data_IF_761132957303
#
_entry.id   IF_761132957303
#
_cell.length_a   1.000
_cell.length_b   1.000
_cell.length_c   1.000
_cell.angle_alpha   90.00
_cell.angle_beta   90.00
_cell.angle_gamma   90.00
#
_symmetry.space_group_name_H-M   'P 1'
#
loop_
_entity.id
_entity.type
_entity.pdbx_description
1 polymer ?
#
# COMPACT_ATOMS: atom_id res chain seq x y z
N UNK A 1 -34.08 12.88 8.36
CA UNK A 1 -34.17 11.97 8.80
C UNK A 1 -35.00 10.71 8.79
N UNK A 2 -36.60 11.54 9.16
CA UNK A 2 -37.56 10.75 8.92
C UNK A 2 -37.67 10.37 7.59
N UNK A 3 -37.80 10.58 6.63
CA UNK A 3 -38.01 10.65 5.20
C UNK A 3 -36.63 9.65 4.88
N UNK A 4 -35.58 9.92 5.24
CA UNK A 4 -34.51 8.51 4.66
C UNK A 4 -34.48 7.63 5.47
N UNK A 5 -35.32 7.36 6.43
CA UNK A 5 -35.67 6.04 7.33
C UNK A 5 -36.58 5.28 6.09
N UNK A 6 -37.75 6.27 5.85
CA UNK A 6 -38.62 5.79 5.03
C UNK A 6 -38.82 5.35 3.07
N UNK A 7 -37.24 5.87 2.61
CA UNK A 7 -36.60 5.71 1.78
C UNK A 7 -36.10 4.24 1.58
N UNK A 8 -35.10 4.10 3.31
CA UNK A 8 -34.47 3.43 3.14
C UNK A 8 -35.56 1.96 3.25
N UNK A 9 -36.49 1.93 4.44
CA UNK A 9 -37.64 0.59 4.61
C UNK A 9 -38.57 0.73 3.10
N UNK A 10 -38.92 1.45 2.12
CA UNK A 10 -39.46 1.23 0.85
C UNK A 10 -39.24 -0.03 0.55
N UNK A 11 -38.21 -0.83 0.23
CA UNK A 11 -38.16 -1.81 -0.71
C UNK A 11 -38.25 -3.17 0.09
N UNK A 12 -38.37 -3.19 2.13
CA UNK A 12 -38.95 -4.01 3.00
C UNK A 12 -40.42 -4.14 3.40
N UNK A 13 -40.81 -3.17 3.27
CA UNK A 13 -42.33 -2.33 4.16
C UNK A 13 -43.51 -2.47 2.87
N UNK A 14 -44.65 -2.94 3.19
CA UNK A 14 -45.69 -2.46 2.48
C UNK A 14 -46.22 -0.95 2.91
N UNK A 15 -47.32 -0.55 2.08
CA UNK A 15 -47.72 0.96 2.24
C UNK A 15 -48.66 0.51 3.75
N UNK A 16 -48.77 -0.33 4.03
CA UNK A 16 -49.37 -0.32 5.48
C UNK A 16 -48.55 -0.33 6.53
N UNK A 17 -47.46 -0.96 6.66
CA UNK A 17 -46.70 -0.86 7.10
C UNK A 17 -45.48 -0.01 7.46
N UNK A 18 -45.32 1.23 6.24
CA UNK A 18 -45.20 2.31 5.73
C UNK A 18 -45.62 3.10 7.03
N UNK A 19 -47.19 3.45 6.54
CA UNK A 19 -47.77 4.61 7.35
C UNK A 19 -47.98 4.27 8.95
N UNK A 20 -47.57 2.94 9.26
CA UNK A 20 -47.70 2.91 10.47
C UNK A 20 -46.27 3.39 11.19
N UNK A 21 -44.95 2.85 10.36
CA UNK A 21 -43.88 3.56 10.62
C UNK A 21 -43.69 4.94 10.75
N UNK A 22 -44.05 5.55 9.90
CA UNK A 22 -44.16 6.81 9.82
C UNK A 22 -44.70 7.56 11.05
N UNK A 23 -46.17 6.98 11.50
CA UNK A 23 -46.75 7.35 12.82
C UNK A 23 -45.74 7.32 13.73
N UNK A 24 -45.33 6.26 14.25
CA UNK A 24 -44.70 6.05 15.00
C UNK A 24 -43.08 6.11 15.23
N UNK A 25 -42.47 6.83 14.06
CA UNK A 25 -41.41 8.00 14.00
C UNK A 25 -41.90 9.56 14.75
N UNK A 26 -42.98 9.98 13.83
CA UNK A 26 -43.73 10.86 14.02
C UNK A 26 -43.82 11.31 15.69
N UNK A 27 -44.59 10.40 16.75
CA UNK A 27 -44.47 10.08 17.99
C UNK A 27 -43.50 9.94 19.02
N UNK A 28 -42.85 9.46 18.17
CA UNK A 28 -41.63 9.06 19.12
C UNK A 28 -40.50 10.04 19.61
N UNK A 29 -40.35 10.51 18.12
CA UNK A 29 -39.33 12.06 17.76
C UNK A 29 -40.35 13.31 18.24
N UNK A 30 -41.19 13.37 18.71
CA UNK A 30 -41.94 14.71 19.03
C UNK A 30 -41.55 15.08 20.02
N UNK A 31 -40.96 14.55 21.08
CA UNK A 31 -40.45 15.36 22.17
C UNK A 31 -39.11 15.29 22.00
N UNK A 32 -38.06 15.10 20.99
CA UNK A 32 -37.00 15.58 20.76
C UNK A 32 -36.29 16.28 19.61
N UNK A 33 -35.88 17.13 20.49
CA UNK A 33 -34.61 17.77 19.08
C UNK A 33 -33.54 17.32 18.99
N UNK A 34 -33.94 16.32 17.35
CA UNK A 34 -33.18 16.03 16.35
C UNK A 34 -31.78 17.04 15.87
N UNK A 35 -30.89 17.35 16.64
CA UNK A 35 -29.45 17.57 15.87
C UNK A 35 -28.42 16.39 15.34
N UNK A 36 -28.55 17.29 14.18
CA UNK A 36 -26.98 15.92 13.71
C UNK A 36 -25.90 15.67 14.78
N UNK A 37 -25.46 14.59 15.07
CA UNK A 37 -24.62 14.64 15.76
C UNK A 37 -23.11 14.82 15.66
N UNK A 38 -23.04 15.05 14.29
CA UNK A 38 -22.19 16.04 13.30
C UNK A 38 -22.37 17.24 13.07
N UNK A 39 -22.95 18.24 14.46
CA UNK A 39 -22.42 19.75 14.39
C UNK A 39 -21.11 19.77 14.07
N UNK A 40 -20.91 20.82 12.54
CA UNK A 40 -19.45 21.87 12.04
C UNK A 40 -18.54 21.55 13.00
N UNK A 41 -17.93 20.78 14.44
CA UNK A 41 -16.97 21.23 14.81
C UNK A 41 -15.88 21.15 14.36
N UNK A 42 -15.07 21.35 14.50
CA UNK A 42 -13.29 21.24 13.85
C UNK A 42 -13.35 19.87 13.16
N UNK A 43 -12.35 20.35 11.76
CA UNK A 43 -12.26 19.19 10.91
C UNK A 43 -10.91 17.99 11.59
N UNK A 44 -11.65 16.91 12.26
CA UNK A 44 -11.19 16.05 12.93
C UNK A 44 -10.35 14.70 11.93
N UNK A 45 -10.60 15.13 10.56
CA UNK A 45 -9.93 14.28 9.25
C UNK A 45 -8.25 13.65 10.15
N UNK A 46 -7.52 14.77 10.25
CA UNK A 46 -6.07 14.18 10.94
C UNK A 46 -5.90 13.29 11.97
N UNK A 47 -7.17 13.40 13.19
CA UNK A 47 -7.38 12.40 14.52
C UNK A 47 -8.19 11.28 13.33
N UNK A 48 -8.70 11.09 12.29
CA UNK A 48 -9.38 10.12 11.90
C UNK A 48 -7.95 9.20 10.99
N UNK A 49 -7.42 9.98 10.50
CA UNK A 49 -6.23 9.57 10.05
C UNK A 49 -5.25 8.52 10.63
N UNK A 50 -5.13 9.43 11.84
CA UNK A 50 -4.03 9.12 13.25
C UNK A 50 -4.43 7.51 13.27
N UNK A 51 -5.77 7.60 13.97
CA UNK A 51 -6.29 6.64 14.42
C UNK A 51 -6.40 5.19 13.21
N UNK A 52 -6.87 5.75 12.35
CA UNK A 52 -6.15 4.94 10.91
C UNK A 52 -5.34 3.74 10.87
N UNK A 53 -4.26 4.83 11.33
CA UNK A 53 -2.63 4.46 11.14
C UNK A 53 -2.68 3.23 12.01
N UNK A 54 -3.16 4.00 13.34
CA UNK A 54 -2.69 3.13 14.51
C UNK A 54 -3.13 1.57 14.33
N UNK A 55 -4.46 1.72 14.56
CA UNK A 55 -5.14 0.63 14.04
C UNK A 55 -4.77 -0.41 12.61
N UNK A 56 -3.61 0.12 11.99
CA UNK A 56 -2.78 -0.59 10.92
C UNK A 56 -1.94 -1.42 11.51
N UNK A 57 -1.15 -0.57 12.00
CA UNK A 57 -0.13 -0.83 12.75
C UNK A 57 -0.26 -2.06 13.36
N UNK A 58 -1.24 -1.97 14.47
CA UNK A 58 -1.71 -3.52 15.30
C UNK A 58 -2.09 -4.81 14.20
N UNK A 59 -2.38 -4.18 13.10
CA UNK A 59 -2.59 -5.33 12.32
C UNK A 59 -1.42 -6.01 11.50
N UNK A 60 -0.48 -5.37 12.00
CA UNK A 60 1.34 -5.85 11.74
C UNK A 60 1.38 -5.14 10.23
N UNK A 61 0.92 -3.99 9.67
CA UNK A 61 1.76 -3.46 8.49
C UNK A 61 3.09 -2.85 8.79
N UNK A 62 3.53 -2.75 7.82
CA UNK A 62 5.40 -2.18 7.71
C UNK A 62 5.40 -1.17 7.96
N UNK A 63 5.75 -0.45 8.33
CA UNK A 63 5.86 1.30 8.54
C UNK A 63 6.00 1.52 7.14
N UNK A 64 6.80 0.66 6.29
CA UNK A 64 6.83 1.55 4.73
C UNK A 64 4.67 1.67 4.09
N UNK A 65 4.36 0.43 4.47
CA UNK A 65 2.69 0.55 3.93
C UNK A 65 2.02 1.52 4.72
N UNK A 66 2.63 1.63 5.78
CA UNK A 66 1.68 3.20 7.04
C UNK A 66 2.08 4.48 6.67
N UNK A 67 3.45 4.91 6.36
CA UNK A 67 3.70 5.92 5.34
C UNK A 67 3.22 6.19 4.11
N UNK A 68 2.92 4.93 3.26
CA UNK A 68 2.39 5.40 1.64
C UNK A 68 0.81 5.44 2.70
N UNK A 69 0.24 4.26 3.45
CA UNK A 69 -1.48 5.10 3.68
C UNK A 69 -1.94 6.10 4.50
N UNK A 70 -0.94 6.37 4.85
CA UNK A 70 -0.96 8.21 5.37
C UNK A 70 -0.98 9.40 4.05
N UNK A 71 0.85 9.08 3.68
CA UNK A 71 0.60 9.91 2.45
C UNK A 71 -0.31 10.24 1.65
N UNK A 72 -0.97 9.12 1.37
CA UNK A 72 -2.14 9.17 0.29
C UNK A 72 -3.39 9.78 0.83
N UNK A 73 -4.10 9.19 1.79
CA UNK A 73 -4.73 9.98 2.47
C UNK A 73 -4.90 11.19 2.69
N UNK A 74 -3.68 11.72 3.52
CA UNK A 74 -3.54 13.09 3.44
C UNK A 74 -3.56 14.01 2.22
N UNK A 75 -2.78 13.59 1.03
CA UNK A 75 -3.14 14.15 -0.05
C UNK A 75 -4.39 14.18 -0.70
N UNK A 76 -5.06 13.66 -0.64
CA UNK A 76 -6.58 13.12 -0.64
C UNK A 76 -7.56 14.37 0.12
N UNK A 77 -7.25 14.15 1.64
CA UNK A 77 -7.62 15.41 2.40
C UNK A 77 -7.54 17.02 1.63
N UNK A 78 -6.23 16.70 1.83
CA UNK A 78 -5.67 18.62 1.07
C UNK A 78 -6.52 18.74 -0.35
N UNK A 79 -6.23 17.61 -1.21
CA UNK A 79 -6.89 18.31 -2.11
C UNK A 79 -8.33 18.60 -2.20
N UNK A 80 -9.56 17.70 -1.57
CA UNK A 80 -10.94 17.73 -2.18
C UNK A 80 -10.93 18.90 -0.84
N UNK A 81 -10.39 18.99 -0.05
CA UNK A 81 -10.68 20.30 1.00
C UNK A 81 -11.85 20.26 1.44
N UNK A 82 -12.30 18.77 2.60
CA UNK A 82 -13.61 18.26 3.19
C UNK A 82 -12.91 17.43 4.22
N UNK A 83 -13.78 17.74 4.98
CA UNK A 83 -13.19 16.66 6.66
C UNK A 83 -14.13 15.10 5.56
N UNK A 84 -12.87 14.27 6.19
CA UNK A 84 -13.30 13.15 5.80
C UNK A 84 -14.88 12.12 5.75
N UNK A 85 -15.50 13.05 6.89
CA UNK A 85 -16.93 12.37 7.47
C UNK A 85 -17.88 12.78 6.32
N UNK A 86 -17.29 13.80 5.77
CA UNK A 86 -18.64 14.75 4.79
C UNK A 86 -18.33 14.54 3.44
N UNK A 87 -17.22 13.51 2.78
CA UNK A 87 -16.78 12.83 1.46
C UNK A 87 -17.92 12.44 1.30
N UNK A 88 -18.09 12.84 -0.13
CA UNK A 88 -19.33 11.91 -1.23
C UNK A 88 -18.12 10.88 -1.98
N UNK A 89 -19.12 9.75 -2.84
CA UNK A 89 -18.75 9.25 -3.70
C UNK A 89 -18.19 10.04 -5.16
N UNK A 90 -18.82 11.19 -5.22
CA UNK A 90 -18.49 12.10 -6.54
C UNK A 90 -17.70 13.08 -6.25
N UNK A 91 -16.81 13.06 -5.13
CA UNK A 91 -15.81 14.38 -4.41
C UNK A 91 -14.76 13.13 -4.53
N UNK A 92 -14.51 11.56 -4.19
CA UNK A 92 -13.92 10.78 -4.47
C UNK A 92 -13.43 10.40 -6.11
N UNK A 93 -14.50 10.48 -6.36
CA UNK A 93 -14.25 10.00 -8.13
C UNK A 93 -13.52 11.58 -9.15
N UNK A 94 -13.98 12.19 -8.14
CA UNK A 94 -13.40 13.68 -9.42
C UNK A 94 -11.98 14.35 -8.50
N UNK A 95 -11.70 13.47 -7.54
CA UNK A 95 -9.99 13.76 -7.17
C UNK A 95 -9.43 12.25 -7.89
N UNK A 96 -9.94 11.38 -7.99
CA UNK A 96 -8.99 10.27 -8.60
C UNK A 96 -8.69 10.81 -10.20
N UNK A 97 -10.14 11.52 -11.01
CA UNK A 97 -9.37 12.12 -12.32
C UNK A 97 -9.00 12.61 -12.15
N UNK A 98 -8.67 13.97 -11.60
CA UNK A 98 -7.68 15.16 -11.28
C UNK A 98 -6.36 14.47 -10.99
N UNK A 99 -5.90 13.78 -10.14
CA UNK A 99 -5.00 13.46 -9.51
C UNK A 99 -4.35 12.66 -10.91
N UNK A 100 -5.26 11.33 -11.94
CA UNK A 100 -4.46 10.96 -12.89
C UNK A 100 -4.47 11.82 -13.77
N UNK A 101 -4.85 13.07 -14.30
CA UNK A 101 -4.56 13.97 -15.32
C UNK A 101 -3.31 14.98 -14.69
N UNK A 102 -3.46 15.25 -13.67
CA UNK A 102 -1.90 16.37 -12.90
C UNK A 102 -0.92 15.83 -12.80
N UNK A 103 -1.06 14.29 -12.64
CA UNK A 103 0.60 13.63 -12.49
C UNK A 103 0.57 12.75 -13.71
N UNK A 104 -0.14 12.69 -14.86
CA UNK A 104 0.08 11.55 -15.60
C UNK A 104 0.54 10.11 -15.32
N UNK A 105 -0.09 9.74 -14.07
CA UNK A 105 -0.16 8.82 -13.62
C UNK A 105 -0.91 7.34 -14.23
N UNK A 106 -0.51 6.24 -13.87
CA UNK A 106 -0.78 5.31 -14.43
C UNK A 106 -2.32 4.67 -13.74
N UNK A 107 -3.05 3.95 -14.74
CA UNK A 107 -4.36 3.20 -14.60
C UNK A 107 -4.23 2.39 -12.93
N UNK A 108 -3.19 1.44 -13.04
CA UNK A 108 -2.72 0.96 -11.76
C UNK A 108 -2.15 1.83 -10.45
N UNK A 109 -2.25 2.97 -11.10
CA UNK A 109 -1.99 3.68 -9.54
C UNK A 109 -2.78 4.30 -9.25
N UNK A 110 -3.88 4.89 -9.99
CA UNK A 110 -4.90 5.13 -9.49
C UNK A 110 -5.91 3.73 -8.60
N UNK A 111 -5.44 2.29 -9.18
CA UNK A 111 -6.21 1.52 -8.60
C UNK A 111 -5.29 1.22 -7.45
N UNK A 112 -4.46 1.59 -6.97
CA UNK A 112 -3.84 1.79 -6.07
C UNK A 112 -4.27 2.99 -5.00
N UNK A 113 -4.79 4.03 -5.17
CA UNK A 113 -5.07 4.70 -4.49
C UNK A 113 -6.34 4.58 -4.08
N UNK A 114 -7.40 4.41 -5.05
CA UNK A 114 -8.55 3.81 -4.80
C UNK A 114 -8.19 2.38 -3.97
N UNK A 115 -7.76 1.64 -3.87
CA UNK A 115 -7.64 0.53 -2.78
C UNK A 115 -7.39 0.93 -1.25
N UNK A 116 -6.55 1.81 -1.17
CA UNK A 116 -5.88 2.58 0.27
C UNK A 116 -7.19 3.35 0.63
N UNK A 117 -7.75 4.23 0.14
CA UNK A 117 -9.70 4.95 0.12
C UNK A 117 -10.51 3.91 0.56
N UNK A 118 -10.36 3.00 -0.43
CA UNK A 118 -11.60 1.61 0.32
C UNK A 118 -10.90 0.88 1.63
N UNK A 119 -10.09 0.92 2.14
CA UNK A 119 -9.29 0.50 3.59
C UNK A 119 -9.82 1.78 4.74
N UNK A 120 -9.64 2.83 4.08
CA UNK A 120 -10.02 3.67 5.05
C UNK A 120 -11.31 3.95 5.29
N UNK A 121 -11.82 4.34 4.20
CA UNK A 121 -13.06 4.51 4.57
C UNK A 121 -13.74 3.03 4.86
N UNK A 122 -13.79 1.89 4.70
CA UNK A 122 -14.17 0.74 5.29
C UNK A 122 -13.79 0.90 6.74
N UNK A 123 -12.58 1.28 7.23
CA UNK A 123 -12.30 1.08 8.53
C UNK A 123 -13.37 2.01 9.15
N UNK A 124 -13.81 3.17 8.94
CA UNK A 124 -14.37 4.69 9.37
C UNK A 124 -16.09 4.41 9.23
N UNK A 125 -16.64 3.05 8.43
CA UNK A 125 -17.68 2.49 8.30
C UNK A 125 -17.36 1.86 9.93
N UNK A 126 -16.85 0.30 9.51
CA UNK A 126 -16.27 -0.64 10.68
C UNK A 126 -16.27 0.32 12.03
N UNK A 127 -15.82 1.14 12.47
CA UNK A 127 -15.76 2.09 13.75
C UNK A 127 -16.46 2.98 14.10
N UNK A 128 -18.13 2.96 12.69
CA UNK A 128 -18.89 3.68 13.16
C UNK A 128 -18.83 5.46 13.23
N UNK A 129 -17.72 5.43 12.48
CA UNK A 129 -17.52 7.38 12.11
C UNK A 129 -18.38 7.56 11.17
N UNK A 130 -18.61 6.91 9.94
CA UNK A 130 -19.49 6.84 8.86
C UNK A 130 -20.89 5.68 8.88
N UNK A 131 -21.39 6.47 8.20
CA UNK A 131 -22.22 5.72 7.53
C UNK A 131 -21.85 4.44 6.56
N UNK A 132 -21.90 5.18 5.61
CA UNK A 132 -21.31 4.01 4.63
C UNK A 132 -20.48 4.64 3.89
N UNK A 133 -19.53 4.04 3.79
CA UNK A 133 -18.17 4.28 2.88
C UNK A 133 -18.55 4.71 1.32
N UNK A 134 -18.14 5.60 1.08
CA UNK A 134 -18.24 6.43 -0.40
C UNK A 134 -17.38 6.03 -1.13
N UNK A 135 -16.37 5.29 -0.92
CA UNK A 135 -15.35 4.12 -1.96
C UNK A 135 -16.22 3.06 -2.53
N UNK A 136 -17.01 2.32 -1.73
CA UNK A 136 -18.21 1.27 -2.39
C UNK A 136 -18.56 1.65 -3.68
N UNK A 137 -18.68 2.34 -3.59
CA UNK A 137 -19.55 3.02 -5.67
C UNK A 137 -18.26 2.50 -6.90
N UNK A 138 -17.18 3.07 -6.27
CA UNK A 138 -15.69 2.88 -6.72
C UNK A 138 -15.60 1.47 -7.11
N UNK A 139 -15.62 0.71 -8.29
CA UNK A 139 -15.32 -0.15 -8.78
C UNK A 139 -13.86 -0.05 -9.11
N UNK A 140 -12.95 -1.38 -9.15
CA UNK A 140 -11.86 -1.69 -9.55
C UNK A 140 -11.40 -1.20 -10.97
N UNK A 141 -10.48 -0.24 -11.33
CA UNK A 141 -9.69 0.42 -12.79
C UNK A 141 -9.21 -1.11 -13.18
N UNK A 142 -9.50 -1.13 -14.49
CA UNK A 142 -9.57 -2.14 -15.39
C UNK A 142 -8.15 -1.73 -15.98
N UNK A 143 -7.26 -2.31 -16.06
CA UNK A 143 -5.59 -2.13 -16.04
C UNK A 143 -5.37 -3.41 -17.00
N UNK A 144 -4.64 -3.21 -18.32
CA UNK A 144 -4.26 -4.16 -19.40
C UNK A 144 -3.06 -4.46 -18.60
N UNK A 145 -3.16 -6.63 -18.46
CA UNK A 145 -2.01 -7.03 -17.98
C UNK A 145 -0.84 -6.94 -19.49
N UNK A 146 -0.09 -6.26 -19.16
CA UNK A 146 1.17 -6.18 -20.06
C UNK A 146 1.90 -7.16 -19.67
N UNK A 147 2.68 -8.07 -20.86
CA UNK A 147 4.06 -8.96 -20.46
C UNK A 147 4.85 -7.98 -20.35
N UNK A 148 5.86 -8.34 -19.15
CA UNK A 148 7.02 -7.65 -19.13
C UNK A 148 8.33 -8.32 -19.83
N UNK A 149 8.81 -7.64 -20.94
CA UNK A 149 10.01 -7.74 -21.38
C UNK A 149 11.12 -8.13 -19.87
N UNK A 150 11.91 -9.30 -19.94
CA UNK A 150 13.32 -9.81 -19.19
C UNK A 150 14.27 -9.85 -20.21
N UNK A 151 15.52 -9.76 -19.47
CA UNK A 151 16.51 -9.98 -19.92
C UNK A 151 16.75 -11.04 -20.72
N UNK A 152 17.26 -11.34 -21.83
CA UNK A 152 18.24 -12.62 -22.35
C UNK A 152 19.13 -13.10 -21.96
N UNK A 153 19.68 -14.23 -22.22
CA UNK A 153 20.57 -14.87 -21.58
C UNK A 153 21.78 -13.62 -22.40
N UNK A 154 21.94 -13.63 -23.41
CA UNK A 154 22.85 -12.62 -24.24
C UNK A 154 22.86 -10.95 -23.66
N UNK A 155 22.21 -10.40 -23.00
CA UNK A 155 21.54 -9.36 -22.76
C UNK A 155 22.35 -9.38 -21.24
N UNK A 156 21.84 -10.19 -20.33
CA UNK A 156 23.09 -10.55 -19.28
C UNK A 156 24.41 -11.20 -19.15
N UNK A 157 24.95 -11.60 -20.52
CA UNK A 157 26.15 -11.71 -20.51
C UNK A 157 27.02 -10.33 -21.10
N UNK A 158 26.23 -9.33 -21.69
CA UNK A 158 26.44 -8.06 -22.11
C UNK A 158 26.39 -7.46 -20.99
N UNK A 159 25.78 -7.47 -19.90
CA UNK A 159 25.56 -6.68 -19.02
C UNK A 159 27.10 -6.99 -17.85
N UNK A 160 27.28 -8.01 -18.02
CA UNK A 160 28.65 -8.34 -17.07
C UNK A 160 29.73 -8.62 -17.75
N UNK A 161 29.97 -7.92 -18.44
CA UNK A 161 30.80 -7.69 -19.52
C UNK A 161 31.11 -6.68 -19.61
N UNK A 162 30.21 -5.67 -19.23
CA UNK A 162 30.36 -4.04 -18.88
C UNK A 162 30.56 -3.75 -17.50
N UNK A 163 30.40 -4.40 -16.46
CA UNK A 163 30.55 -4.30 -15.20
C UNK A 163 32.46 -4.12 -14.87
N UNK A 164 32.41 -2.81 -14.61
CA UNK A 164 33.91 -2.58 -14.36
C UNK A 164 34.34 -3.27 -12.67
N UNK A 165 33.40 -3.05 -11.92
CA UNK A 165 33.16 -3.05 -10.43
C UNK A 165 33.09 -4.91 -10.15
N UNK A 166 34.07 -4.96 -9.44
CA UNK A 166 33.86 -6.59 -8.49
C UNK A 166 32.81 -6.61 -8.04
N UNK A 167 32.23 -5.70 -7.52
CA UNK A 167 31.17 -5.58 -6.28
C UNK A 167 29.89 -5.44 -7.45
N UNK A 168 29.33 -4.87 -8.55
CA UNK A 168 28.83 -4.44 -9.56
C UNK A 168 28.18 -5.83 -10.26
N UNK A 169 29.19 -6.82 -10.41
CA UNK A 169 29.13 -8.04 -10.90
C UNK A 169 28.87 -9.04 -10.10
N UNK A 170 29.34 -9.03 -8.90
CA UNK A 170 28.95 -10.08 -7.93
C UNK A 170 26.91 -9.59 -7.52
N UNK A 171 26.79 -8.68 -8.04
CA UNK A 171 25.22 -7.50 -7.71
C UNK A 171 24.77 -8.72 -8.83
N UNK A 172 24.59 -8.05 -10.00
CA UNK A 172 24.53 -8.83 -11.55
C UNK A 172 24.20 -10.65 -10.95
N UNK A 173 25.35 -11.22 -10.69
CA UNK A 173 25.07 -12.63 -10.96
C UNK A 173 24.45 -12.96 -9.81
N UNK A 174 24.86 -12.50 -8.44
CA UNK A 174 23.57 -13.02 -7.27
C UNK A 174 22.55 -13.05 -7.62
N UNK A 175 21.89 -11.70 -7.84
CA UNK A 175 20.18 -11.65 -8.54
C UNK A 175 19.82 -12.52 -9.37
N UNK A 176 20.78 -12.48 -11.15
CA UNK A 176 20.57 -13.42 -11.78
C UNK A 176 20.60 -14.91 -11.61
N UNK A 177 21.56 -15.51 -10.97
CA UNK A 177 21.37 -16.84 -9.96
C UNK A 177 20.50 -16.83 -8.96
N UNK A 178 19.95 -15.66 -8.29
CA UNK A 178 19.29 -16.66 -6.99
C UNK A 178 17.68 -16.28 -7.14
N UNK A 179 17.60 -15.30 -8.30
CA UNK A 179 16.20 -14.07 -8.22
C UNK A 179 15.59 -13.73 -6.69
N UNK A 180 16.20 -13.35 -6.12
CA UNK A 180 16.16 -12.77 -5.05
C UNK A 180 15.82 -11.70 -5.26
N UNK A 181 14.71 -10.63 -4.56
CA UNK A 181 14.95 -8.92 -4.70
C UNK A 181 16.15 -8.58 -4.06
N UNK A 182 16.25 -7.28 -4.99
CA UNK A 182 16.84 -6.33 -4.62
C UNK A 182 17.02 -5.99 -2.63
N UNK A 183 15.79 -6.11 -2.30
CA UNK A 183 15.29 -5.86 -0.69
C UNK A 183 15.53 -6.50 -0.25
N UNK A 184 16.05 -8.38 -0.10
CA UNK A 184 16.07 -9.08 0.08
C UNK A 184 17.73 -9.53 0.11
N UNK A 185 18.41 -8.77 -0.82
CA UNK A 185 19.37 -8.53 -1.10
C UNK A 185 20.81 -7.65 -0.12
N UNK A 186 19.72 -6.42 -0.03
CA UNK A 186 20.51 -5.64 0.72
C UNK A 186 20.59 -5.41 1.82
N UNK A 187 20.33 -6.71 2.77
CA UNK A 187 20.12 -7.10 3.89
C UNK A 187 20.85 -8.25 4.33
N UNK A 188 21.38 -8.82 3.55
CA UNK A 188 22.01 -9.82 3.68
C UNK A 188 23.93 -9.29 4.01
N UNK A 189 24.65 -9.84 4.88
CA UNK A 189 25.90 -9.98 5.39
C UNK A 189 26.84 -11.03 5.39
N UNK A 190 27.70 -10.86 5.05
CA UNK A 190 28.91 -11.63 4.65
C UNK A 190 28.90 -13.00 5.07
N UNK A 191 28.68 -13.07 6.79
CA UNK A 191 28.46 -14.11 7.38
C UNK A 191 27.12 -14.82 7.24
N UNK A 192 26.17 -14.44 6.55
CA UNK A 192 24.64 -15.25 5.79
C UNK A 192 24.97 -15.92 4.60
N UNK A 193 26.35 -16.12 4.35
CA UNK A 193 26.51 -16.80 2.68
C UNK A 193 27.20 -17.94 3.07
N UNK A 194 26.69 -18.92 2.97
CA UNK A 194 26.98 -20.61 3.56
C UNK A 194 27.98 -20.78 1.20
N UNK A 195 29.43 -20.86 1.33
CA UNK A 195 29.65 -20.60 0.19
C UNK A 195 30.04 -22.21 0.06
N UNK A 196 30.34 -22.91 0.61
CA UNK A 196 30.38 -24.47 0.54
C UNK A 196 28.88 -25.37 0.01
N UNK A 197 27.74 -24.68 0.53
CA UNK A 197 26.48 -25.23 -0.16
C UNK A 197 26.33 -24.37 -1.34
N UNK A 198 26.69 -22.63 -1.17
CA UNK A 198 26.09 -22.32 -2.62
C UNK A 198 24.72 -21.57 -2.06
N UNK A 199 24.73 -21.27 -0.80
CA UNK A 199 23.15 -21.00 -0.46
C UNK A 199 22.89 -19.51 1.10
N UNK A 200 22.16 -19.03 1.11
CA UNK A 200 21.59 -17.84 2.11
C UNK A 200 20.33 -18.10 2.46
N UNK A 201 19.76 -17.56 3.54
CA UNK A 201 18.51 -17.20 3.69
C UNK A 201 17.66 -15.98 3.38
N UNK A 202 17.32 -15.68 2.59
CA UNK A 202 16.25 -14.54 2.33
C UNK A 202 15.27 -14.15 3.56
N UNK A 203 14.84 -13.03 3.80
CA UNK A 203 13.36 -12.49 4.14
C UNK A 203 12.97 -12.04 3.20
N UNK A 204 11.59 -12.62 3.18
CA UNK A 204 10.39 -12.01 2.29
C UNK A 204 9.47 -11.43 2.69
N UNK A 205 8.48 -10.58 2.19
CA UNK A 205 7.47 -10.16 2.94
C UNK A 205 6.65 -10.80 3.58
N UNK A 206 6.51 -10.21 5.08
CA UNK A 206 5.61 -10.89 6.05
C UNK A 206 6.86 -11.57 7.16
N UNK A 207 7.67 -11.48 6.96
CA UNK A 207 8.58 -12.04 7.67
C UNK A 207 9.06 -13.63 7.54
N UNK A 208 8.96 -13.78 6.23
CA UNK A 208 8.84 -15.43 5.58
C UNK A 208 10.02 -15.40 4.83
N UNK A 209 11.03 -16.78 5.68
CA UNK A 209 12.57 -17.10 5.29
C UNK A 209 12.00 -18.26 4.19
N UNK A 210 12.99 -17.97 3.47
CA UNK A 210 13.36 -19.02 2.51
C UNK A 210 15.09 -18.95 1.98
N UNK A 211 15.43 -20.41 1.78
CA UNK A 211 16.22 -20.65 1.43
C UNK A 211 16.90 -20.28 -0.20
N UNK A 212 17.62 -19.61 -0.60
CA UNK A 212 17.94 -19.31 -1.99
C UNK A 212 19.59 -19.90 -2.79
N UNK A 213 19.73 -20.53 -4.03
CA UNK A 213 21.19 -21.17 -4.29
C UNK A 213 21.46 -20.46 -5.36
N UNK A 214 23.01 -20.65 -4.92
CA UNK A 214 23.85 -19.44 -6.21
C UNK A 214 24.80 -20.74 -7.19
N UNK A 215 24.77 -20.33 -8.10
CA UNK A 215 25.33 -21.48 -8.91
C UNK A 215 27.22 -21.00 -8.92
N UNK A 216 28.24 -21.54 -9.78
CA UNK A 216 29.26 -21.60 -9.27
C UNK A 216 30.30 -20.20 -9.59
N UNK A 217 29.47 -19.87 -10.68
CA UNK A 217 30.36 -18.69 -11.47
C UNK A 217 29.67 -17.30 -10.25
N UNK A 218 28.61 -17.14 -9.79
CA UNK A 218 28.29 -16.26 -8.52
C UNK A 218 28.98 -16.48 -7.20
N UNK A 219 29.35 -17.35 -7.36
CA UNK A 219 30.47 -17.82 -5.77
C UNK A 219 32.21 -17.36 -6.09
N UNK A 220 32.05 -17.82 -7.55
CA UNK A 220 33.01 -16.94 -7.70
C UNK A 220 33.85 -15.52 -7.44
N UNK A 221 32.68 -14.72 -8.21
CA UNK A 221 32.34 -13.80 -8.67
C UNK A 221 32.32 -12.78 -6.83
N UNK A 222 31.25 -13.43 -6.45
CA UNK A 222 30.83 -12.76 -5.30
C UNK A 222 32.94 -13.08 -4.01
N UNK A 223 33.19 -14.44 -3.78
CA UNK A 223 34.76 -13.85 -3.38
C UNK A 223 35.20 -13.14 -4.04
N UNK A 224 35.31 -12.89 -5.13
CA UNK A 224 36.82 -11.87 -5.46
C UNK A 224 36.02 -10.47 -5.22
N UNK A 225 35.05 -10.06 -5.04
CA UNK A 225 34.43 -9.05 -4.57
C UNK A 225 34.89 -8.68 -3.15
N UNK A 226 34.44 -9.95 -2.13
CA UNK A 226 34.72 -10.39 -0.20
C UNK A 226 36.08 -9.73 -0.03
N UNK A 227 37.43 -10.73 -0.77
CA UNK A 227 38.53 -10.70 -1.06
C UNK A 227 39.20 -9.46 -1.29
N UNK A 228 38.45 -8.34 -2.44
CA UNK A 228 39.10 -7.11 -2.46
C UNK A 228 38.73 -6.24 -2.08
N UNK A 229 37.90 -6.21 -0.51
CA UNK A 229 37.28 -5.18 0.27
C UNK A 229 38.47 -5.29 1.04
N UNK A 230 38.34 -3.59 1.50
CA UNK A 230 39.12 -2.75 2.36
C UNK A 230 38.30 -2.66 3.75
N UNK A 231 37.58 -3.28 3.82
CA UNK A 231 36.49 -2.28 5.15
C UNK A 231 36.26 -3.04 5.57
N UNK A 232 35.77 -3.06 6.93
CA UNK A 232 35.43 -4.23 8.12
C UNK A 232 33.63 -4.41 8.38
N UNK A 233 32.88 -3.39 7.19
CA UNK A 233 31.49 -3.63 7.43
C UNK A 233 30.82 -5.03 7.34
N UNK A 234 29.94 -5.61 8.10
CA UNK A 234 29.44 -6.61 7.83
C UNK A 234 28.42 -6.88 6.85
N UNK A 235 27.92 -5.66 6.06
CA UNK A 235 26.66 -5.86 5.07
C UNK A 235 27.55 -6.47 3.95
N UNK A 236 26.94 -7.74 3.00
CA UNK A 236 27.81 -8.01 1.97
C UNK A 236 28.01 -7.28 1.14
N UNK A 237 26.86 -6.19 0.73
CA UNK A 237 27.69 -5.30 -0.52
C UNK A 237 27.71 -3.94 0.45
N UNK A 238 28.58 -3.09 -0.22
CA UNK A 238 28.72 -1.66 0.28
C UNK A 238 28.87 -0.62 -0.78
N UNK A 239 28.83 0.00 -0.31
CA UNK A 239 28.70 1.49 -1.16
C UNK A 239 30.32 1.48 -1.59
N UNK A 240 30.47 2.06 -3.13
CA UNK A 240 31.72 2.32 -3.68
C UNK A 240 32.13 3.92 -3.25
N UNK A 241 31.33 4.29 -2.28
CA UNK A 241 31.78 6.11 -2.31
C UNK A 241 32.14 6.22 -0.66
N UNK A 242 33.28 6.58 -0.48
CA UNK A 242 32.93 6.59 1.20
C UNK A 242 32.64 7.66 1.62
N UNK A 243 32.12 7.99 3.34
CA UNK A 243 32.38 6.14 4.02
C UNK A 243 31.35 5.26 3.37
N UNK A 244 31.93 4.01 3.82
CA UNK A 244 31.29 2.44 3.45
C UNK A 244 30.41 2.55 4.56
#
# INVERSE_FOLDING_TARGET
IMEEIMQQMLPHLDNAQLQKLEEVLEHSLFMYEISSKYTETEDDSQKLIDAFVYAKRIEGCSEKTLKYYRTTIETMTEAIDKGVRHMQTDDLRAYLTEYQEKHGSSRVTIDNIRRILSSFFSWLEDEDHILKSPVRRIHKVKTATNIKETYTDEELEKMRDNCTELRDLAIVDMLASTGMRIGEMVLLNKADINFNERECVVFGKGDKERVVYFDARTKIHLQNYIDGRTDDDPALFVTLRAPH
#
